data_IF_900693005673
#
_entry.id   IF_900693005673
#
_cell.length_a   1.000
_cell.length_b   1.000
_cell.length_c   1.000
_cell.angle_alpha   90.00
_cell.angle_beta   90.00
_cell.angle_gamma   90.00
#
_symmetry.space_group_name_H-M   'P 1'
#
loop_
_entity.id
_entity.type
_entity.pdbx_description
1 polymer ?
#
# COMPACT_ATOMS: atom_id res chain seq x y z
N UNK A 1 26.47 -33.83 33.66
CA UNK A 1 25.72 -33.04 33.85
C UNK A 1 26.19 -31.75 33.67
N UNK A 2 26.90 -31.00 33.89
CA UNK A 2 27.23 -29.64 33.65
C UNK A 2 27.44 -28.91 32.61
N UNK A 3 27.70 -29.78 31.02
CA UNK A 3 28.23 -29.86 29.97
C UNK A 3 26.92 -29.93 28.99
N UNK A 4 25.90 -30.83 29.27
CA UNK A 4 24.19 -31.01 28.53
C UNK A 4 23.63 -29.65 29.20
N UNK A 5 23.86 -28.99 30.62
CA UNK A 5 22.76 -27.93 30.70
C UNK A 5 23.06 -26.79 30.03
N UNK A 6 24.94 -26.42 29.61
CA UNK A 6 25.27 -25.75 28.77
C UNK A 6 25.16 -25.22 27.03
N UNK A 7 25.07 -26.36 26.80
CA UNK A 7 23.85 -26.97 25.54
C UNK A 7 22.87 -26.17 25.15
N UNK A 8 22.01 -27.01 26.32
CA UNK A 8 20.65 -26.96 26.86
C UNK A 8 19.97 -25.57 26.47
N UNK A 9 20.95 -24.82 27.03
CA UNK A 9 20.64 -23.07 27.42
C UNK A 9 21.52 -22.80 26.51
N UNK A 10 22.53 -22.53 25.58
CA UNK A 10 23.04 -22.22 24.27
C UNK A 10 21.75 -22.73 23.14
N UNK A 11 21.41 -23.83 23.08
CA UNK A 11 20.46 -23.80 22.03
C UNK A 11 18.83 -23.27 22.05
N UNK A 12 18.60 -23.12 23.20
CA UNK A 12 17.45 -22.17 23.76
C UNK A 12 17.39 -20.68 23.29
N UNK A 13 18.78 -20.42 23.50
CA UNK A 13 19.02 -18.60 22.98
C UNK A 13 19.14 -18.26 21.59
N UNK A 14 19.56 -19.12 21.21
CA UNK A 14 19.61 -19.01 19.85
C UNK A 14 18.39 -19.25 18.84
N UNK A 15 17.50 -20.27 19.67
CA UNK A 15 16.11 -20.77 19.20
C UNK A 15 15.46 -19.33 19.13
N UNK A 16 15.69 -18.36 20.98
CA UNK A 16 14.95 -17.46 21.25
C UNK A 16 15.18 -16.22 20.54
N UNK A 17 16.22 -15.97 19.94
CA UNK A 17 17.18 -15.18 19.07
C UNK A 17 17.02 -15.24 17.63
N UNK A 18 16.01 -16.39 17.03
CA UNK A 18 16.08 -16.64 15.67
C UNK A 18 14.13 -16.46 15.94
N UNK A 19 13.22 -16.70 16.57
CA UNK A 19 12.51 -16.78 16.60
C UNK A 19 11.59 -14.86 16.66
N UNK A 20 12.98 -14.62 17.80
CA UNK A 20 12.55 -12.76 17.94
C UNK A 20 12.93 -12.20 16.59
N UNK A 21 14.25 -12.62 16.28
CA UNK A 21 14.42 -11.73 14.52
C UNK A 21 13.57 -12.07 13.57
N UNK A 22 12.79 -13.51 13.30
CA UNK A 22 12.15 -13.74 12.17
C UNK A 22 10.46 -13.25 12.57
N UNK A 23 10.03 -12.65 13.84
CA UNK A 23 8.68 -12.25 14.42
C UNK A 23 9.20 -10.47 13.72
N UNK A 24 10.74 -10.27 13.97
CA UNK A 24 11.03 -8.26 14.02
C UNK A 24 11.05 -8.04 11.95
N UNK A 25 10.79 -9.25 11.48
CA UNK A 25 10.80 -9.34 9.81
C UNK A 25 9.48 -9.69 9.34
N UNK A 26 8.65 -10.20 10.17
CA UNK A 26 7.42 -10.42 9.77
C UNK A 26 6.47 -9.27 9.30
N UNK A 27 5.88 -9.52 8.32
CA UNK A 27 4.60 -8.59 7.26
C UNK A 27 3.93 -9.13 8.44
N UNK A 28 2.77 -7.92 8.78
CA UNK A 28 1.73 -7.96 9.74
C UNK A 28 0.29 -7.72 9.06
N UNK A 29 -0.76 -8.30 8.46
CA UNK A 29 -1.90 -8.13 7.67
C UNK A 29 -2.57 -7.37 9.08
N UNK A 30 -3.69 -6.23 8.89
CA UNK A 30 -4.87 -6.31 9.77
C UNK A 30 -5.42 -5.47 8.87
N UNK A 31 -7.20 -5.97 9.21
CA UNK A 31 -8.52 -5.21 8.45
C UNK A 31 -9.33 -5.11 9.27
N UNK A 32 -9.52 -3.55 8.93
CA UNK A 32 -10.76 -2.63 9.71
C UNK A 32 -11.71 -2.59 9.06
N UNK A 33 -12.85 -2.03 9.57
CA UNK A 33 -13.86 -1.55 8.82
C UNK A 33 -14.49 -0.34 9.58
N UNK A 34 -14.58 1.03 9.06
CA UNK A 34 -14.29 2.37 8.89
C UNK A 34 -16.08 2.56 8.58
N UNK A 35 -16.60 3.60 9.53
CA UNK A 35 -17.98 3.97 8.96
C UNK A 35 -17.86 5.24 8.50
N UNK A 36 -18.15 5.57 7.75
CA UNK A 36 -18.26 7.16 7.06
C UNK A 36 -19.92 7.72 7.23
N UNK A 37 -20.31 8.50 8.15
CA UNK A 37 -20.70 8.79 8.78
C UNK A 37 -21.53 9.86 7.82
N UNK A 38 -20.89 10.65 7.09
CA UNK A 38 -21.21 11.91 5.97
C UNK A 38 -22.37 10.80 4.84
N UNK A 39 -21.96 9.53 4.98
CA UNK A 39 -22.75 9.01 3.81
C UNK A 39 -23.39 7.94 4.30
N UNK A 40 -23.93 8.15 5.52
CA UNK A 40 -25.14 6.73 5.69
C UNK A 40 -24.32 5.68 6.61
N UNK A 41 -23.75 6.12 7.24
CA UNK A 41 -22.46 5.22 8.06
C UNK A 41 -21.62 4.13 7.04
N UNK A 42 -21.97 4.78 5.74
CA UNK A 42 -21.38 3.81 4.76
C UNK A 42 -20.33 2.97 5.27
N UNK A 43 -20.02 1.70 5.09
CA UNK A 43 -18.91 0.98 5.38
C UNK A 43 -17.48 1.19 4.60
N UNK A 44 -16.11 1.19 4.56
CA UNK A 44 -15.26 1.40 4.10
C UNK A 44 -14.07 0.48 5.01
N UNK A 45 -14.18 -0.52 4.31
CA UNK A 45 -13.21 -2.07 4.72
C UNK A 45 -11.63 -1.42 4.09
N UNK A 46 -10.54 -1.54 4.93
CA UNK A 46 -9.32 -1.56 4.73
C UNK A 46 -8.91 -3.07 5.13
N UNK A 47 -7.76 -3.44 4.46
CA UNK A 47 -6.55 -4.53 5.09
C UNK A 47 -5.46 -3.62 4.87
N UNK A 48 -4.56 -3.03 5.97
CA UNK A 48 -2.92 -3.04 5.75
C UNK A 48 -2.09 -4.11 6.48
N UNK A 49 -1.04 -3.46 4.96
CA UNK A 49 0.24 -4.82 5.51
C UNK A 49 1.46 -3.95 6.10
N UNK A 50 2.27 -3.90 7.03
CA UNK A 50 3.48 -3.51 7.15
C UNK A 50 4.48 -4.99 7.99
N UNK A 51 5.54 -4.04 7.40
CA UNK A 51 6.94 -5.03 8.24
C UNK A 51 6.88 -4.30 9.58
N UNK A 52 6.98 -4.97 10.42
CA UNK A 52 7.05 -5.05 11.81
C UNK A 52 8.30 -3.80 12.52
N UNK A 53 9.61 -4.28 11.38
CA UNK A 53 10.59 -3.46 12.34
C UNK A 53 10.49 -2.12 11.77
N UNK A 54 9.78 -2.08 10.48
CA UNK A 54 9.78 -0.93 9.89
C UNK A 54 8.42 0.74 10.73
N UNK A 55 7.32 -0.98 10.96
CA UNK A 55 6.37 0.08 11.66
C UNK A 55 7.07 0.90 13.35
N UNK A 56 7.77 -0.26 13.69
CA UNK A 56 8.53 0.39 15.06
C UNK A 56 9.31 1.47 15.19
N UNK A 57 9.81 1.36 13.92
CA UNK A 57 11.15 2.53 13.26
C UNK A 57 10.48 3.80 13.43
N UNK A 58 9.01 3.90 12.56
CA UNK A 58 7.80 4.58 12.60
C UNK A 58 7.71 5.04 13.71
N UNK A 59 7.37 4.15 14.12
CA UNK A 59 6.87 4.88 15.86
C UNK A 59 7.91 4.89 16.88
N UNK A 60 9.30 5.00 16.36
CA UNK A 60 9.67 5.51 17.27
C UNK A 60 10.60 6.70 16.74
N UNK A 61 9.43 7.30 15.61
CA UNK A 61 9.63 8.82 15.01
C UNK A 61 11.58 8.41 14.05
N UNK A 62 12.09 7.48 14.18
CA UNK A 62 12.81 7.21 12.98
C UNK A 62 13.16 7.06 11.81
N UNK A 63 11.62 6.63 11.19
CA UNK A 63 11.71 7.39 9.92
C UNK A 63 9.93 7.54 9.39
N UNK A 64 9.66 8.09 8.63
CA UNK A 64 8.26 7.94 8.22
C UNK A 64 8.06 6.38 7.17
N UNK A 65 6.98 5.87 7.22
CA UNK A 65 6.53 4.88 6.43
C UNK A 65 6.11 5.70 5.00
N UNK A 66 6.53 4.96 3.59
CA UNK A 66 5.78 5.57 2.76
C UNK A 66 4.04 4.50 2.26
N UNK A 67 3.72 5.62 1.72
CA UNK A 67 2.41 4.51 1.56
C UNK A 67 1.77 4.83 0.12
N UNK A 68 1.44 3.06 -0.14
CA UNK A 68 0.76 2.55 -1.31
C UNK A 68 -0.98 2.28 -0.82
N UNK A 69 -1.47 2.51 -1.73
CA UNK A 69 -2.95 2.63 -1.33
C UNK A 69 -3.58 1.44 -3.17
N UNK A 70 -3.95 0.24 -2.57
CA UNK A 70 -4.34 -0.73 -3.54
C UNK A 70 -5.78 -0.73 -3.82
N UNK A 71 -6.11 -1.13 -5.21
CA UNK A 71 -7.13 -0.61 -5.54
C UNK A 71 -7.59 -1.97 -6.45
N UNK A 72 -9.12 -2.62 -5.47
CA UNK A 72 -9.34 -3.77 -6.17
C UNK A 72 -9.89 -4.45 -7.45
N UNK A 73 -9.82 -5.20 -8.45
CA UNK A 73 -10.69 -5.50 -9.65
C UNK A 73 -12.45 -4.98 -9.36
N UNK A 74 -13.04 -5.44 -10.54
CA UNK A 74 -14.05 -5.04 -10.10
C UNK A 74 -14.70 -6.85 -10.07
N UNK A 75 -15.55 -6.99 -8.99
CA UNK A 75 -16.41 -8.13 -8.59
C UNK A 75 -14.92 -9.01 -7.35
N UNK A 76 -13.57 -8.42 -7.46
CA UNK A 76 -13.00 -9.03 -6.61
C UNK A 76 -13.12 -8.44 -5.89
N UNK A 77 -12.47 -9.17 -4.48
CA UNK A 77 -12.25 -8.57 -3.08
C UNK A 77 -11.04 -8.01 -2.57
N UNK A 78 -11.13 -6.48 -1.62
CA UNK A 78 -9.79 -5.70 -1.69
C UNK A 78 -8.81 -6.65 -1.39
N UNK A 79 -8.91 -7.78 -0.70
CA UNK A 79 -7.73 -8.61 0.23
C UNK A 79 -7.37 -9.48 -1.12
N UNK A 80 -7.78 -9.43 -1.99
CA UNK A 80 -6.82 -10.27 -3.24
C UNK A 80 -5.72 -10.11 -3.74
N UNK A 81 -4.63 -8.85 -3.48
CA UNK A 81 -3.94 -8.27 -3.97
C UNK A 81 -2.31 -8.55 -2.44
N UNK A 82 -2.66 -9.77 -1.92
CA UNK A 82 -1.75 -9.90 -0.46
C UNK A 82 -0.19 -9.68 -1.23
N UNK A 83 -0.66 -10.52 -2.50
CA UNK A 83 1.35 -10.55 -3.01
C UNK A 83 2.20 -9.03 -3.71
N UNK A 84 0.57 -8.37 -3.73
CA UNK A 84 1.65 -6.90 -3.87
C UNK A 84 1.86 -6.17 -2.73
N UNK A 85 0.66 -6.25 -1.32
CA UNK A 85 0.88 -5.73 -0.42
C UNK A 85 2.07 -5.77 0.51
N UNK A 86 2.09 -7.13 0.23
CA UNK A 86 3.68 -7.65 0.61
C UNK A 86 5.12 -7.25 -0.04
N UNK A 87 4.92 -7.08 -1.06
CA UNK A 87 5.93 -6.64 -1.63
C UNK A 87 6.27 -4.92 -1.37
N UNK A 88 5.01 -4.25 -1.12
CA UNK A 88 5.37 -2.62 -0.33
C UNK A 88 5.97 -2.82 0.81
N UNK A 89 5.25 -3.66 1.82
CA UNK A 89 5.48 -3.63 2.96
C UNK A 89 6.85 -4.39 3.50
N UNK A 90 7.44 -5.60 2.51
CA UNK A 90 8.79 -5.79 2.58
C UNK A 90 9.95 -4.70 2.35
N UNK A 91 9.63 -3.45 1.49
CA UNK A 91 9.95 -2.29 1.47
C UNK A 91 9.93 -1.26 2.42
N UNK A 92 9.43 -1.16 3.21
CA UNK A 92 8.65 -0.66 4.41
C UNK A 92 7.67 0.85 4.27
N UNK A 93 6.98 0.40 3.18
CA UNK A 93 5.83 0.81 3.14
C UNK A 93 4.61 0.11 3.72
N UNK A 94 4.00 1.29 4.24
CA UNK A 94 2.52 0.68 4.51
C UNK A 94 1.72 0.52 3.43
N UNK A 95 1.21 -0.93 3.27
CA UNK A 95 0.06 -0.72 2.03
C UNK A 95 -1.32 -0.91 2.41
N UNK A 96 -1.63 -0.51 1.80
CA UNK A 96 -3.48 -0.01 2.26
C UNK A 96 -4.29 -0.50 1.17
N UNK A 97 -4.70 -1.65 1.35
CA UNK A 97 -5.92 -2.16 0.14
C UNK A 97 -7.41 -1.84 0.79
N UNK A 98 -8.40 -1.07 -0.04
CA UNK A 98 -9.54 -0.64 0.29
C UNK A 98 -10.12 -1.16 -0.47
N UNK A 99 -11.55 -1.37 0.33
CA UNK A 99 -12.98 -1.68 -0.97
C UNK A 99 -13.24 -0.61 -1.09
N UNK A 100 -13.78 -0.69 -2.61
CA UNK A 100 -14.00 0.18 -3.22
C UNK A 100 -15.83 -0.20 -3.42
N UNK A 101 -15.92 -0.94 -3.56
CA UNK A 101 -17.63 -1.36 -4.05
C UNK A 101 -18.37 -1.83 -2.55
N UNK A 102 -19.56 -2.01 -2.23
CA UNK A 102 -20.29 -2.39 -1.45
C UNK A 102 -21.54 -3.46 -2.33
N UNK A 103 -21.79 -4.27 -1.80
CA UNK A 103 -23.17 -5.16 -2.67
C UNK A 103 -24.26 -3.68 -2.86
N UNK A 104 -24.58 -2.86 -1.97
CA UNK A 104 -25.87 -1.98 -2.07
C UNK A 104 -25.60 -0.71 -3.14
N UNK A 105 -24.39 -0.62 -3.84
CA UNK A 105 -24.04 0.18 -5.09
C UNK A 105 -24.81 -0.29 -6.45
N UNK A 106 -25.21 -1.32 -6.40
CA UNK A 106 -25.34 -2.29 -7.46
C UNK A 106 -24.05 -2.61 -8.12
N UNK A 107 -24.44 -3.55 -9.79
CA UNK A 107 -23.31 -3.84 -10.34
C UNK A 107 -22.71 -2.42 -11.57
N UNK A 108 -21.44 -3.01 -11.66
CA UNK A 108 -20.63 -2.08 -12.49
C UNK A 108 -21.47 -1.62 -13.93
N UNK A 109 -21.75 -0.11 -14.63
CA UNK A 109 -22.57 -0.20 -15.64
C UNK A 109 -21.32 0.34 -16.59
N UNK A 110 -21.55 -0.33 -17.34
CA UNK A 110 -21.27 0.12 -19.16
C UNK A 110 -21.91 0.77 -20.01
N UNK A 111 -21.57 1.66 -20.22
CA UNK A 111 -22.22 2.53 -21.11
C UNK A 111 -21.38 2.96 -22.54
N UNK A 112 -21.76 2.61 -23.41
CA UNK A 112 -20.92 2.98 -24.76
C UNK A 112 -21.17 4.26 -25.26
N UNK A 113 -19.80 5.02 -25.82
CA UNK A 113 -19.79 5.93 -26.10
C UNK A 113 -19.92 7.21 -24.70
N UNK A 114 -19.87 6.58 -23.47
CA UNK A 114 -20.47 7.75 -22.34
C UNK A 114 -18.53 7.38 -21.98
N UNK A 115 -17.70 8.82 -21.50
CA UNK A 115 -16.81 9.12 -21.16
C UNK A 115 -16.16 7.89 -19.96
N UNK A 116 -15.33 6.78 -20.10
CA UNK A 116 -14.99 5.97 -19.25
C UNK A 116 -16.21 4.53 -19.61
N UNK A 117 -16.87 4.82 -20.24
CA UNK A 117 -17.95 3.74 -20.67
C UNK A 117 -18.48 3.87 -19.94
N UNK A 118 -18.92 5.26 -18.94
CA UNK A 118 -20.09 5.52 -17.70
C UNK A 118 -19.89 5.14 -16.29
N UNK A 119 -18.40 4.70 -16.05
CA UNK A 119 -18.05 4.15 -14.85
C UNK A 119 -17.24 5.45 -14.02
N UNK A 120 -17.59 6.74 -14.66
CA UNK A 120 -17.03 7.93 -14.10
C UNK A 120 -17.73 8.52 -12.72
N UNK A 121 -18.96 8.13 -12.16
CA UNK A 121 -19.77 8.21 -11.22
C UNK A 121 -18.94 6.63 -9.76
N UNK A 122 -18.54 5.86 -10.48
CA UNK A 122 -17.49 4.40 -9.50
C UNK A 122 -16.48 5.28 -9.18
N UNK A 123 -15.99 5.71 -10.20
CA UNK A 123 -14.32 6.17 -9.85
C UNK A 123 -14.43 7.55 -8.89
N UNK A 124 -15.31 7.89 -9.17
CA UNK A 124 -15.46 9.49 -8.20
C UNK A 124 -16.24 9.34 -6.40
N UNK A 125 -16.72 7.74 -6.83
CA UNK A 125 -17.11 7.14 -5.43
C UNK A 125 -15.70 6.69 -4.69
N UNK A 126 -15.27 5.94 -5.88
CA UNK A 126 -13.67 5.04 -5.01
C UNK A 126 -12.69 6.07 -4.41
N UNK A 127 -12.72 7.17 -5.18
CA UNK A 127 -12.10 8.56 -5.11
C UNK A 127 -12.37 9.01 -3.56
N UNK A 128 -13.83 8.90 -2.88
CA UNK A 128 -14.31 9.71 -1.74
C UNK A 128 -14.04 8.26 -0.76
N UNK A 129 -13.69 7.23 -1.37
CA UNK A 129 -13.93 6.09 -0.27
C UNK A 129 -12.16 6.47 0.34
N UNK A 130 -11.07 6.49 -0.85
CA UNK A 130 -9.98 6.54 -0.56
C UNK A 130 -9.50 7.58 0.41
N UNK A 131 -10.06 9.03 -0.30
CA UNK A 131 -9.80 9.78 1.31
C UNK A 131 -10.30 9.88 2.09
N UNK A 132 -11.75 9.14 2.82
CA UNK A 132 -11.86 8.95 3.77
C UNK A 132 -10.81 7.74 4.61
N UNK A 133 -10.60 6.77 3.54
CA UNK A 133 -9.75 6.03 4.66
C UNK A 133 -8.40 6.27 4.90
N UNK A 134 -7.79 7.11 4.17
CA UNK A 134 -6.51 7.93 4.32
C UNK A 134 -6.94 9.04 5.73
N UNK A 135 -7.74 9.50 5.66
CA UNK A 135 -8.17 10.52 7.06
C UNK A 135 -8.17 9.62 8.04
N UNK A 136 -9.14 8.40 8.28
CA UNK A 136 -8.75 7.68 9.16
C UNK A 136 -7.69 6.27 9.83
N UNK A 137 -6.77 6.64 8.37
CA UNK A 137 -5.34 5.61 8.18
C UNK A 137 -4.62 6.89 9.03
N UNK A 138 -4.68 8.07 8.64
CA UNK A 138 -3.75 9.06 9.84
C UNK A 138 -3.98 8.90 11.25
N UNK A 139 -4.95 8.65 12.11
CA UNK A 139 -5.55 8.50 13.01
C UNK A 139 -5.00 7.10 13.70
N UNK A 140 -4.80 6.16 13.08
CA UNK A 140 -4.24 5.55 13.72
C UNK A 140 -2.55 4.42 13.29
N UNK A 141 -2.41 5.25 12.34
CA UNK A 141 -0.92 5.22 11.91
C UNK A 141 -0.15 6.54 11.53
N UNK A 142 -0.42 7.20 12.22
CA UNK A 142 0.27 8.81 11.77
C UNK A 142 1.81 8.61 12.12
N UNK A 143 2.12 7.81 11.96
CA UNK A 143 3.94 7.66 11.51
C UNK A 143 3.99 7.00 9.90
N UNK A 144 3.25 7.30 9.12
CA UNK A 144 3.03 6.95 7.68
C UNK A 144 3.13 8.57 7.19
N UNK A 145 3.88 8.61 5.77
CA UNK A 145 3.91 9.35 4.74
C UNK A 145 2.47 9.70 4.10
N UNK A 146 1.47 10.48 4.12
CA UNK A 146 0.08 10.36 3.44
C UNK A 146 0.23 11.58 2.17
N UNK A 147 1.66 12.15 2.23
CA UNK A 147 1.47 13.34 1.28
C UNK A 147 2.03 12.99 0.02
N UNK A 148 2.47 12.00 -0.31
CA UNK A 148 2.95 11.13 -1.58
C UNK A 148 3.20 9.89 -1.86
N UNK A 149 1.83 9.69 -2.40
CA UNK A 149 1.04 8.18 -2.47
C UNK A 149 1.73 7.42 -3.76
N UNK A 150 1.73 6.24 -3.42
CA UNK A 150 1.89 5.35 -4.54
C UNK A 150 0.35 4.51 -4.84
N UNK A 151 -0.18 5.13 -6.21
CA UNK A 151 -1.49 4.74 -6.26
C UNK A 151 -1.32 2.90 -7.02
N UNK A 152 -1.93 1.99 -6.87
CA UNK A 152 -2.05 0.63 -7.08
C UNK A 152 -3.56 0.26 -7.51
N UNK A 153 -3.79 -0.45 -8.91
CA UNK A 153 -5.16 -1.41 -8.80
C UNK A 153 -4.65 -2.16 -10.09
N UNK A 154 -5.65 -3.45 -9.77
CA UNK A 154 -5.98 -3.71 -11.08
C UNK A 154 -7.21 -3.80 -12.02
N UNK A 155 -7.44 -4.16 -13.18
CA UNK A 155 -8.39 -3.61 -13.90
C UNK A 155 -9.04 -2.16 -14.05
N UNK A 156 -10.53 -2.46 -13.38
CA UNK A 156 -11.33 -1.35 -12.85
C UNK A 156 -10.24 -0.79 -11.59
N UNK A 157 -9.71 -1.01 -10.69
CA UNK A 157 -9.23 -1.27 -9.56
C UNK A 157 -7.78 0.26 -10.08
N UNK A 158 -7.14 -0.72 -11.14
CA UNK A 158 -6.64 0.27 -12.19
C UNK A 158 -6.92 1.79 -12.97
N UNK A 159 -8.01 1.69 -12.95
CA UNK A 159 -9.09 2.75 -13.79
C UNK A 159 -8.67 3.66 -12.66
N UNK A 160 -9.02 3.45 -11.34
CA UNK A 160 -9.17 4.21 -10.15
C UNK A 160 -7.82 4.74 -9.87
N UNK A 161 -6.93 4.18 -9.44
CA UNK A 161 -5.47 4.66 -9.33
C UNK A 161 -5.43 5.40 -10.11
N UNK A 162 -5.39 5.49 -11.60
CA UNK A 162 -4.82 6.15 -12.58
C UNK A 162 -5.51 7.60 -12.65
N UNK A 163 -7.36 7.42 -12.33
CA UNK A 163 -8.11 8.54 -12.20
C UNK A 163 -7.99 9.30 -11.07
N UNK A 164 -7.47 8.83 -10.09
CA UNK A 164 -6.79 9.38 -8.65
C UNK A 164 -5.64 10.20 -9.16
N UNK A 165 -4.80 9.66 -9.74
CA UNK A 165 -3.48 10.50 -9.85
C UNK A 165 -3.61 11.31 -11.10
N UNK A 166 -4.71 11.60 -12.01
CA UNK A 166 -5.12 12.78 -12.99
C UNK A 166 -5.80 13.49 -12.17
N UNK A 167 -6.22 13.38 -10.98
CA UNK A 167 -7.03 14.70 -10.16
C UNK A 167 -6.52 15.23 -9.33
N UNK A 168 -5.62 14.11 -8.43
CA UNK A 168 -4.85 14.77 -7.36
C UNK A 168 -3.20 14.25 -7.97
N UNK A 169 -2.69 15.07 -9.23
CA UNK A 169 -1.48 14.49 -9.64
C UNK A 169 -0.20 14.61 -8.75
N UNK A 170 -0.33 16.15 -7.20
CA UNK A 170 0.56 16.80 -6.47
C UNK A 170 0.49 15.78 -5.35
N UNK A 171 -0.58 14.75 -4.99
CA UNK A 171 -0.02 13.63 -4.21
C UNK A 171 0.31 12.66 -4.54
N UNK A 172 1.08 12.37 -5.81
CA UNK A 172 1.36 10.93 -6.23
C UNK A 172 2.79 11.15 -6.01
N UNK A 173 3.44 9.74 -6.09
CA UNK A 173 4.87 9.40 -6.37
C UNK A 173 4.99 8.93 -7.28
N UNK A 174 3.94 7.53 -7.47
CA UNK A 174 3.98 6.51 -8.52
C UNK A 174 3.01 6.23 -9.01
N UNK A 175 2.82 5.75 -10.01
CA UNK A 175 0.95 4.83 -10.06
C UNK A 175 1.53 3.34 -11.01
N UNK A 176 0.94 2.26 -10.18
CA UNK A 176 1.14 0.93 -10.49
C UNK A 176 -0.12 0.36 -10.88
N UNK A 177 -0.27 -0.13 -12.48
CA UNK A 177 -1.57 -0.31 -13.13
C UNK A 177 -1.26 -1.60 -13.55
N UNK A 178 -2.44 -2.92 -13.29
CA UNK A 178 -2.03 -4.31 -13.67
C UNK A 178 -3.57 -4.61 -14.88
N UNK A 179 -3.35 -4.41 -16.05
CA UNK A 179 -4.55 -4.25 -17.07
C UNK A 179 -5.35 -3.60 -16.85
N UNK A 180 -5.24 -2.24 -16.36
CA UNK A 180 -6.27 -0.88 -16.46
C UNK A 180 -6.98 -0.51 -18.45
N UNK A 181 -8.51 -0.30 -18.35
CA UNK A 181 -8.47 -0.52 -19.28
C UNK A 181 -9.15 1.15 -19.81
N UNK A 182 -9.82 1.17 -18.98
CA UNK A 182 -10.78 2.48 -19.25
C UNK A 182 -9.91 4.01 -19.31
N UNK A 183 -9.14 4.41 -18.31
CA UNK A 183 -8.84 5.53 -17.65
C UNK A 183 -6.85 5.76 -19.01
N UNK A 184 -7.22 6.91 -19.63
CA UNK A 184 -5.81 6.77 -20.45
C UNK A 184 -4.63 7.16 -19.24
N UNK A 185 -3.19 7.02 -19.53
CA UNK A 185 -2.22 7.19 -18.63
C UNK A 185 -2.20 8.40 -18.55
N UNK A 186 -1.50 9.27 -17.51
CA UNK A 186 -1.10 10.62 -17.45
C UNK A 186 0.19 10.57 -17.85
N UNK A 187 0.37 11.53 -19.29
CA UNK A 187 1.83 11.54 -19.68
C UNK A 187 2.81 12.89 -19.69
N UNK A 188 2.68 13.39 -18.80
CA UNK A 188 2.96 14.51 -18.02
C UNK A 188 4.66 14.69 -17.62
N UNK A 189 5.05 13.33 -17.27
CA UNK A 189 5.78 12.98 -16.52
C UNK A 189 5.84 13.82 -15.12
N UNK A 190 5.02 14.08 -14.42
CA UNK A 190 4.80 14.13 -13.12
C UNK A 190 5.51 12.98 -11.83
N UNK A 191 4.88 12.07 -12.18
CA UNK A 191 5.20 10.67 -11.52
C UNK A 191 5.73 9.70 -12.09
N UNK A 192 6.18 8.44 -11.99
CA UNK A 192 6.43 7.57 -12.44
C UNK A 192 5.39 6.19 -13.04
N UNK A 193 5.15 5.87 -13.87
CA UNK A 193 3.85 4.68 -13.95
C UNK A 193 5.39 3.17 -14.50
N UNK A 194 4.70 2.45 -13.65
CA UNK A 194 4.50 1.03 -13.92
C UNK A 194 3.52 0.01 -14.61
N UNK A 195 3.07 -0.21 -15.54
CA UNK A 195 1.50 -0.84 -16.07
C UNK A 195 2.30 -2.39 -16.62
N UNK A 196 1.30 -3.24 -16.18
CA UNK A 196 1.50 -4.68 -16.27
C UNK A 196 0.48 -4.75 -17.60
N UNK A 197 0.43 -5.00 -18.74
CA UNK A 197 -0.49 -5.59 -19.50
C UNK A 197 -0.53 -6.59 -19.88
N UNK A 198 -1.95 -7.60 -19.94
CA UNK A 198 -2.75 -8.89 -19.95
C UNK A 198 -2.80 -9.26 -21.62
N UNK A 199 -2.33 -10.42 -21.97
CA UNK A 199 -2.69 -11.06 -23.29
C UNK A 199 -3.89 -11.66 -23.10
N UNK A 200 -4.67 -11.15 -22.22
CA UNK A 200 -6.10 -11.61 -22.76
C UNK A 200 -6.66 -11.22 -23.37
N UNK A 201 -7.47 -11.92 -24.80
CA UNK A 201 -8.28 -10.96 -26.10
C UNK A 201 -9.69 -10.53 -25.51
N UNK A 202 -10.08 -11.08 -24.49
CA UNK A 202 -10.79 -10.23 -23.90
C UNK A 202 -11.19 -8.89 -23.45
N UNK A 203 -10.00 -8.57 -22.59
CA UNK A 203 -9.81 -7.65 -21.63
C UNK A 203 -9.03 -6.75 -22.16
N UNK A 204 -9.25 -6.10 -23.62
CA UNK A 204 -8.41 -4.81 -24.61
C UNK A 204 -8.78 -3.35 -23.84
N UNK A 205 -7.78 -2.85 -23.36
CA UNK A 205 -8.02 -1.07 -23.40
C UNK A 205 -8.56 -0.46 -24.36
N UNK A 206 -9.26 0.85 -24.31
CA UNK A 206 -9.61 1.28 -24.86
C UNK A 206 -8.95 2.31 -25.86
N UNK A 207 -9.21 2.91 -27.06
CA UNK A 207 -7.80 3.59 -27.80
C UNK A 207 -7.45 4.90 -27.01
N UNK A 208 -6.30 5.05 -26.76
CA UNK A 208 -5.43 6.20 -26.34
C UNK A 208 -5.83 5.50 -24.80
N UNK A 209 -5.76 4.67 -24.13
CA UNK A 209 -5.46 4.36 -22.69
C UNK A 209 -4.41 4.20 -22.55
N UNK A 210 -3.22 3.09 -23.29
CA UNK A 210 -1.93 2.99 -23.29
C UNK A 210 -1.76 3.95 -24.53
N UNK A 211 -0.48 4.62 -24.05
CA UNK A 211 0.51 5.49 -25.09
C UNK A 211 1.43 4.80 -25.66
N UNK A 212 1.73 5.53 -27.11
CA UNK A 212 2.74 5.07 -27.69
C UNK A 212 3.86 4.87 -27.12
N UNK A 213 5.20 3.94 -27.80
CA UNK A 213 6.12 3.85 -27.22
C UNK A 213 6.99 5.01 -26.74
N UNK A 214 6.99 5.70 -27.91
CA UNK A 214 7.80 6.75 -27.72
C UNK A 214 6.79 8.28 -26.81
N UNK A 215 5.69 8.02 -26.45
CA UNK A 215 5.03 9.01 -25.30
C UNK A 215 5.75 8.29 -24.06
N UNK A 216 5.27 7.33 -23.94
CA UNK A 216 6.14 6.05 -22.77
C UNK A 216 7.41 6.51 -22.12
N UNK A 217 8.28 6.48 -23.29
CA UNK A 217 9.83 7.13 -23.24
C UNK A 217 9.57 8.44 -22.61
N UNK A 218 8.68 9.24 -23.38
CA UNK A 218 9.23 10.85 -22.66
C UNK A 218 8.90 11.12 -21.46
N UNK A 219 7.60 10.29 -21.13
CA UNK A 219 6.66 10.43 -19.69
C UNK A 219 7.73 9.66 -18.29
N UNK A 220 8.24 8.88 -18.93
CA UNK A 220 8.49 7.45 -17.77
C UNK A 220 8.28 6.55 -17.42
N UNK A 221 7.30 5.83 -18.31
CA UNK A 221 6.40 5.04 -17.71
C UNK A 221 6.68 3.58 -18.76
N UNK A 222 6.90 2.82 -17.75
CA UNK A 222 7.22 1.44 -18.24
C UNK A 222 6.07 0.55 -18.36
N UNK A 223 5.72 -0.23 -19.54
CA UNK A 223 4.69 -0.88 -20.18
C UNK A 223 5.40 -2.49 -20.30
N UNK A 224 4.75 -3.08 -19.53
CA UNK A 224 4.82 -4.83 -19.14
C UNK A 224 4.30 -5.18 -20.10
N UNK A 225 4.44 -6.10 -21.23
CA UNK A 225 3.54 -6.97 -21.55
C UNK A 225 3.85 -8.54 -21.51
N UNK A 226 2.68 -9.05 -21.08
CA UNK A 226 2.81 -10.38 -20.00
C UNK A 226 2.18 -11.19 -20.95
N UNK A 227 2.46 -12.93 -20.84
CA UNK A 227 1.53 -14.17 -21.34
C UNK A 227 0.93 -14.21 -20.21
N UNK A 228 0.42 -13.41 -19.30
CA UNK A 228 -0.69 -13.26 -18.70
C UNK A 228 -2.17 -13.24 -18.65
N UNK A 229 -3.02 -14.11 -18.42
CA UNK A 229 -4.17 -13.31 -18.56
C UNK A 229 -5.12 -12.45 -17.69
N UNK A 230 -5.77 -11.78 -17.82
CA UNK A 230 -6.52 -10.45 -16.79
C UNK A 230 -6.85 -10.88 -15.63
N UNK A 231 -7.68 -12.10 -15.44
CA UNK A 231 -7.48 -12.74 -13.94
C UNK A 231 -6.53 -13.05 -13.54
N UNK A 232 -5.46 -13.65 -13.81
CA UNK A 232 -4.21 -14.03 -13.21
C UNK A 232 -3.39 -13.29 -12.63
N UNK A 233 -3.40 -11.61 -12.93
CA UNK A 233 -2.82 -10.74 -11.69
C UNK A 233 -3.41 -10.36 -10.09
N UNK A 234 -4.25 -11.62 -9.45
CA UNK A 234 -4.15 -11.58 -8.36
C UNK A 234 -3.39 -12.79 -7.45
N UNK A 235 -4.11 -12.55 -6.09
CA UNK A 235 -3.62 -13.72 -5.12
C UNK A 235 -3.75 -15.17 -6.16
N UNK A 236 -4.90 -15.14 -6.68
CA UNK A 236 -5.93 -16.82 -6.91
C UNK A 236 -5.07 -16.93 -8.38
N UNK A 237 -4.12 -16.23 -8.80
CA UNK A 237 -3.55 -16.32 -10.13
C UNK A 237 -2.40 -17.16 -9.77
N UNK A 238 -1.39 -18.22 -10.86
CA UNK A 238 -0.28 -18.56 -10.77
C UNK A 238 0.57 -17.94 -10.47
N UNK A 239 1.65 -18.99 -9.67
CA UNK A 239 2.67 -18.24 -9.10
C UNK A 239 3.88 -17.44 -9.80
N UNK A 240 3.98 -18.39 -11.09
CA UNK A 240 4.81 -17.46 -12.02
C UNK A 240 4.53 -16.25 -12.30
N UNK A 241 3.03 -15.77 -12.52
CA UNK A 241 2.14 -14.52 -12.81
C UNK A 241 3.00 -13.07 -11.69
N UNK A 242 2.78 -14.20 -10.35
CA UNK A 242 2.44 -13.49 -8.79
C UNK A 242 4.57 -12.88 -8.88
N UNK A 243 4.80 -13.55 -9.23
CA UNK A 243 6.32 -13.94 -9.29
C UNK A 243 7.03 -13.07 -10.05
N UNK A 244 6.67 -13.05 -11.34
CA UNK A 244 7.46 -11.73 -12.22
C UNK A 244 6.78 -10.52 -11.80
N UNK A 245 5.46 -10.39 -11.43
CA UNK A 245 4.53 -8.97 -11.32
C UNK A 245 5.68 -8.78 -9.87
N UNK A 246 5.92 -9.48 -9.42
CA UNK A 246 6.50 -8.81 -7.65
C UNK A 246 8.31 -8.38 -7.83
N UNK A 247 8.88 -9.33 -8.84
CA UNK A 247 10.25 -8.91 -9.19
C UNK A 247 10.28 -7.96 -9.72
N UNK A 248 9.19 -7.31 -10.98
CA UNK A 248 9.14 -6.40 -11.61
C UNK A 248 9.10 -5.17 -10.83
N UNK A 249 7.90 -4.97 -9.98
CA UNK A 249 7.58 -4.02 -9.00
C UNK A 249 8.89 -3.32 -7.98
N UNK A 250 9.47 -5.09 -7.16
CA UNK A 250 10.64 -4.62 -6.35
C UNK A 250 11.35 -3.85 -6.75
N UNK A 251 11.69 -3.82 -8.36
CA UNK A 251 12.61 -3.44 -8.98
C UNK A 251 12.57 -1.98 -9.72
N UNK A 252 11.22 -1.75 -9.88
CA UNK A 252 10.91 -0.49 -10.10
C UNK A 252 10.46 0.49 -8.52
N UNK A 253 10.49 -0.12 -8.06
CA UNK A 253 10.59 0.57 -6.37
C UNK A 253 12.05 1.33 -5.92
N UNK A 254 12.69 0.12 -5.95
CA UNK A 254 14.09 0.23 -6.11
C UNK A 254 14.54 1.93 -6.88
N UNK A 255 14.44 1.50 -8.04
CA UNK A 255 14.78 2.30 -8.45
C UNK A 255 13.77 4.02 -8.82
N UNK A 256 12.66 3.56 -8.29
CA UNK A 256 12.14 4.85 -7.53
C UNK A 256 12.85 5.43 -6.42
N UNK A 257 13.42 4.72 -5.71
CA UNK A 257 13.46 5.27 -4.27
C UNK A 257 15.23 5.97 -4.59
N UNK A 258 16.10 5.31 -5.07
CA UNK A 258 16.91 5.46 -5.35
C UNK A 258 17.38 7.34 -6.41
N UNK A 259 16.52 7.77 -7.35
CA UNK A 259 16.10 8.67 -7.77
C UNK A 259 16.06 9.80 -6.72
N UNK A 260 15.13 9.56 -5.73
CA UNK A 260 15.01 10.63 -4.58
C UNK A 260 15.85 10.88 -3.60
N UNK A 261 17.18 9.80 -3.50
CA UNK A 261 18.38 10.69 -3.12
C UNK A 261 19.19 11.71 -4.14
N UNK A 262 18.70 12.83 -4.20
CA UNK A 262 19.47 13.57 -4.99
C UNK A 262 21.15 14.12 -4.11
N UNK A 263 22.35 14.21 -4.47
CA UNK A 263 23.09 14.28 -3.92
C UNK A 263 23.29 15.15 -2.96
N UNK A 264 22.68 15.10 -1.72
CA UNK A 264 23.29 16.53 -0.76
C UNK A 264 24.72 17.11 -0.81
N UNK A 265 24.56 18.34 -1.26
CA UNK A 265 25.87 19.03 -1.85
C UNK A 265 26.34 19.43 -0.20
N UNK A 266 27.19 18.64 -0.28
CA UNK A 266 28.45 18.39 1.34
C UNK A 266 29.24 19.49 1.56
N UNK A 267 29.50 20.68 0.53
CA UNK A 267 30.32 21.37 0.90
C UNK A 267 29.93 22.46 1.87
N UNK A 268 28.67 22.64 2.48
CA UNK A 268 28.77 23.32 3.86
C UNK A 268 27.91 22.93 5.12
N UNK A 269 28.88 21.78 5.53
CA UNK A 269 28.22 21.51 6.71
C UNK A 269 29.18 20.75 8.06
N UNK A 270 30.17 21.81 8.63
CA UNK A 270 30.50 21.35 9.68
C UNK A 270 29.39 21.53 10.94
N UNK A 271 28.49 20.37 10.90
CA UNK A 271 27.36 20.47 11.98
C UNK A 271 27.73 19.65 13.31
N UNK A 272 27.95 20.44 14.59
CA UNK A 272 28.19 19.81 15.53
C UNK A 272 27.14 18.58 15.69
N UNK A 273 27.52 17.45 15.75
CA UNK A 273 26.80 15.95 15.99
C UNK A 273 26.55 16.05 17.89
N UNK A 274 25.20 16.50 17.93
CA UNK A 274 24.62 15.85 19.26
C UNK A 274 23.97 14.70 19.26
N UNK A 275 24.83 13.73 20.27
CA UNK A 275 24.37 12.71 20.60
C UNK A 275 22.93 12.93 21.45
N UNK A 276 22.05 12.33 20.85
CA UNK A 276 20.71 12.21 21.87
C UNK A 276 21.16 11.03 23.19
N UNK A 277 20.85 11.66 24.24
CA UNK A 277 21.09 11.55 25.77
C UNK A 277 20.00 10.47 25.99
N UNK A 278 20.12 9.17 26.47
CA UNK A 278 19.29 8.11 27.12
C UNK A 278 18.15 8.70 27.47
N UNK A 279 16.53 8.55 26.68
CA UNK A 279 15.85 8.26 27.18
C UNK A 279 14.85 8.21 28.62
N UNK A 280 14.48 9.16 29.33
CA UNK A 280 14.38 8.32 30.61
C UNK A 280 13.90 7.67 30.71
N UNK A 281 13.92 6.51 31.34
CA UNK A 281 13.28 5.08 31.87
C UNK A 281 11.46 5.86 32.01
N UNK A 282 11.59 6.50 33.03
CA UNK A 282 10.32 7.25 33.35
C UNK A 282 8.94 7.47 32.48
N UNK A 283 9.48 8.33 31.70
CA UNK A 283 8.85 8.56 30.11
C UNK A 283 8.45 7.12 29.15
N UNK A 284 9.08 6.18 29.03
CA UNK A 284 8.91 5.26 28.79
C UNK A 284 8.16 4.48 28.87
N UNK A 285 7.68 4.42 30.79
CA UNK A 285 6.73 3.62 31.60
C UNK A 285 5.31 4.62 31.62
N UNK A 286 5.42 5.92 31.29
CA UNK A 286 3.99 6.25 31.52
C UNK A 286 3.38 6.12 30.33
N UNK A 287 4.28 6.06 28.82
CA UNK A 287 3.22 6.02 27.95
C UNK A 287 2.95 4.56 27.70
N UNK A 288 3.33 3.42 28.03
CA UNK A 288 2.64 2.00 28.52
C UNK A 288 1.57 1.86 29.21
N UNK A 289 1.74 2.58 30.52
CA UNK A 289 0.41 2.74 31.21
C UNK A 289 -0.85 3.52 30.88
N UNK A 290 -0.42 4.58 30.07
CA UNK A 290 -1.35 5.13 29.03
C UNK A 290 -1.82 4.30 28.13
N UNK A 291 -1.17 3.68 27.41
CA UNK A 291 -1.75 2.63 26.60
C UNK A 291 -2.21 1.60 26.87
N UNK A 292 -2.12 0.65 28.35
CA UNK A 292 -3.07 -0.20 28.63
C UNK A 292 -4.21 0.46 29.39
N UNK A 293 -4.39 1.19 29.65
CA UNK A 293 -5.18 1.54 30.48
C UNK A 293 -6.42 2.49 29.49
N UNK A 294 -5.96 2.85 28.39
CA UNK A 294 -6.80 2.77 27.04
C UNK A 294 -7.28 1.63 26.54
N UNK A 295 -6.54 0.80 26.46
CA UNK A 295 -7.38 -0.93 26.37
C UNK A 295 -8.20 -1.42 27.28
N UNK A 296 -8.25 -0.95 28.67
CA UNK A 296 -8.38 -1.56 29.86
C UNK A 296 -10.48 -0.76 29.31
N UNK A 297 -10.55 0.20 29.11
CA UNK A 297 -11.47 1.21 29.30
C UNK A 297 -12.13 0.45 27.64
N UNK A 298 -11.30 0.29 26.87
CA UNK A 298 -12.16 -0.01 25.58
C UNK A 298 -12.93 -1.92 25.67
N UNK A 299 -12.20 -2.27 26.54
CA UNK A 299 -12.70 -3.77 26.78
C UNK A 299 -14.22 -3.47 28.11
N UNK A 300 -13.72 -2.43 28.51
CA UNK A 300 -15.27 -2.37 29.18
C UNK A 300 -16.49 -1.81 29.05
N UNK A 301 -16.27 -1.03 27.95
CA UNK A 301 -17.75 -0.45 26.81
C UNK A 301 -17.97 -1.86 26.14
N UNK A 302 -17.91 -2.47 25.93
CA UNK A 302 -18.10 -4.02 25.17
C UNK A 302 -18.40 -4.97 26.37
N UNK A 303 -18.18 -4.90 27.78
CA UNK A 303 -19.57 -5.78 28.25
C UNK A 303 -20.47 -5.69 28.87
N UNK A 304 -20.96 -4.14 28.65
CA UNK A 304 -22.01 -3.67 28.87
C UNK A 304 -23.27 -3.71 27.94
N UNK A 305 -22.91 -3.84 26.63
CA UNK A 305 -23.60 -4.31 25.84
C UNK A 305 -24.07 -5.41 25.26
N UNK A 306 -23.76 -6.37 26.22
CA UNK A 306 -24.69 -8.43 26.19
C UNK A 306 -25.77 -7.89 27.09
#
# INVERSE_FOLDING_TARGET
>A
MRRGIIVLLSLSVVAAAAVFTADKWAIRHESIVFNDSTRGKRPVAVDFAVRRDKEMQADAGMLKLPVAILNHGNTVRFTEYSFLANVFAARGYLAISIQNDIPSDGPMVTKVGELYVGRLPQYQRAITNIKFAIEQMKEIKPSADYSKLTMVGHSNGGDIAMYFAKQYPDEIKNVVTLDNLRVPFVTDGRFKILSFRSHDPHFKPDPGVVPDEDECEKAGIIVVNTNFQHNDMRDTGPEEAKGSIQAMLDKFLADADSSAIAPVDTTNAAATILEPGPIPLRTLMEKVKREADIRRSGRAELSRTN
#
